data_IF_881733935444
#
_entry.id   IF_881733935444
#
_cell.length_a   1.000
_cell.length_b   1.000
_cell.length_c   1.000
_cell.angle_alpha   90.00
_cell.angle_beta   90.00
_cell.angle_gamma   90.00
#
_symmetry.space_group_name_H-M   'P 1'
#
loop_
_entity.id
_entity.type
_entity.pdbx_description
1 polymer ?
#
# COMPACT_ATOMS: atom_id res chain seq x y z
N UNK A 1 4.78 17.76 -8.01
CA UNK A 1 4.24 16.67 -7.67
C UNK A 1 3.26 15.78 -8.45
N UNK A 2 2.79 15.28 -9.00
CA UNK A 2 1.88 14.74 -9.85
C UNK A 2 1.41 13.29 -9.10
N UNK A 3 -0.17 13.59 -8.91
CA UNK A 3 -0.42 12.34 -8.28
C UNK A 3 -2.41 12.08 -8.83
N UNK A 4 -2.21 10.77 -9.06
CA UNK A 4 -3.73 10.47 -9.94
C UNK A 4 -4.06 9.47 -9.38
N UNK A 5 -5.34 8.89 -9.00
CA UNK A 5 -6.36 8.05 -8.66
C UNK A 5 -6.94 7.53 -9.46
N UNK A 6 -6.73 5.89 -10.27
CA UNK A 6 -7.43 5.66 -11.22
C UNK A 6 -9.09 5.12 -11.12
N UNK A 7 -9.17 4.59 -9.60
CA UNK A 7 -10.89 4.68 -8.75
C UNK A 7 -11.45 6.13 -9.26
N UNK A 8 -12.70 5.53 -8.96
CA UNK A 8 -13.87 7.02 -8.60
C UNK A 8 -13.48 6.64 -6.84
N UNK A 9 -13.51 7.95 -6.53
CA UNK A 9 -13.44 8.20 -4.88
C UNK A 9 -14.06 9.52 -4.64
N UNK A 10 -15.49 9.41 -3.62
CA UNK A 10 -15.82 10.48 -3.12
C UNK A 10 -14.71 11.86 -2.74
N UNK A 11 -15.59 12.82 -2.96
CA UNK A 11 -14.48 13.72 -3.02
C UNK A 11 -13.68 14.53 -1.44
N UNK A 12 -14.76 13.56 -0.42
CA UNK A 12 -14.42 13.89 1.12
C UNK A 12 -13.02 13.12 1.30
N UNK A 13 -12.82 12.09 0.10
CA UNK A 13 -11.52 10.88 0.29
C UNK A 13 -10.55 11.60 0.23
N UNK A 14 -10.30 13.26 -0.10
CA UNK A 14 -8.95 13.70 -0.84
C UNK A 14 -8.55 14.35 0.73
N UNK A 15 -7.69 13.47 0.64
CA UNK A 15 -7.02 14.23 1.52
C UNK A 15 -4.97 14.92 1.61
N UNK A 16 -4.57 15.87 2.01
CA UNK A 16 -3.21 16.64 1.81
C UNK A 16 -2.67 16.72 2.99
N UNK A 17 -1.28 15.95 3.39
CA UNK A 17 -0.64 16.36 4.12
C UNK A 17 0.90 16.90 4.08
N UNK A 18 1.10 18.38 4.59
CA UNK A 18 2.09 19.00 3.84
C UNK A 18 3.43 19.09 4.88
N UNK A 19 4.44 18.81 5.09
CA UNK A 19 5.14 18.48 6.19
C UNK A 19 6.45 18.03 6.19
N UNK A 20 7.77 17.78 6.58
CA UNK A 20 8.74 17.08 6.78
C UNK A 20 8.26 15.53 6.66
N UNK A 21 7.99 14.73 5.72
CA UNK A 21 7.72 13.01 6.32
C UNK A 21 9.23 12.49 5.45
N UNK A 22 9.28 11.55 6.20
CA UNK A 22 10.24 10.10 5.90
C UNK A 22 9.99 9.17 5.86
N UNK A 23 10.54 8.25 4.65
CA UNK A 23 10.41 7.09 4.43
C UNK A 23 10.52 5.91 5.84
N UNK A 24 9.94 5.34 6.23
CA UNK A 24 9.82 4.03 7.28
C UNK A 24 10.67 2.93 6.17
N UNK A 25 11.80 2.41 6.61
CA UNK A 25 12.31 1.37 6.47
C UNK A 25 13.56 1.67 5.02
N UNK A 26 13.75 3.28 5.20
CA UNK A 26 14.68 3.53 3.94
C UNK A 26 16.05 4.01 5.55
N UNK A 27 16.86 2.74 5.70
CA UNK A 27 17.72 2.97 6.39
C UNK A 27 18.85 3.00 5.59
N UNK A 28 19.51 4.05 5.57
CA UNK A 28 21.42 4.74 4.35
C UNK A 28 21.88 3.87 4.30
N UNK A 29 22.03 3.00 2.96
CA UNK A 29 22.45 1.47 2.20
C UNK A 29 23.63 1.55 3.02
N UNK A 30 23.89 0.86 4.05
CA UNK A 30 25.50 0.70 3.99
C UNK A 30 25.04 -1.10 4.02
N UNK A 31 25.51 -1.26 2.58
CA UNK A 31 25.69 -2.85 2.08
C UNK A 31 24.84 -3.81 2.53
N UNK A 32 24.17 -4.54 1.15
CA UNK A 32 24.53 -5.76 0.66
C UNK A 32 23.70 -6.78 1.03
N UNK A 33 22.25 -6.90 0.78
CA UNK A 33 21.39 -8.02 0.81
C UNK A 33 20.52 -8.06 -0.66
N UNK A 34 20.91 -8.92 -1.19
CA UNK A 34 19.57 -8.69 -2.73
C UNK A 34 19.00 -10.07 -2.34
N UNK A 35 17.40 -9.55 -1.82
CA UNK A 35 16.75 -11.17 -2.47
C UNK A 35 16.41 -11.09 -3.20
N UNK A 36 16.40 -12.14 -3.90
CA UNK A 36 15.93 -12.46 -5.07
C UNK A 36 14.52 -12.34 -5.14
N UNK A 37 13.67 -12.02 -6.61
CA UNK A 37 12.41 -12.02 -6.38
C UNK A 37 12.02 -13.53 -6.68
N UNK A 38 10.96 -13.97 -6.14
CA UNK A 38 10.87 -15.23 -6.79
C UNK A 38 9.88 -15.15 -7.99
N UNK A 39 10.62 -15.57 -9.18
CA UNK A 39 10.12 -16.14 -10.61
C UNK A 39 8.97 -16.90 -10.47
N UNK A 40 7.64 -16.31 -10.49
CA UNK A 40 6.65 -16.62 -10.62
C UNK A 40 6.31 -17.32 -11.64
N UNK A 41 6.14 -18.76 -12.02
CA UNK A 41 5.54 -19.42 -13.36
C UNK A 41 4.34 -18.75 -14.06
N UNK A 42 4.25 -18.39 -15.12
CA UNK A 42 3.04 -17.61 -15.72
C UNK A 42 2.34 -19.36 -16.21
N UNK A 43 1.33 -19.90 -15.66
CA UNK A 43 0.30 -20.66 -15.89
C UNK A 43 -0.48 -19.86 -16.31
N UNK A 44 -1.08 -19.84 -17.91
CA UNK A 44 -1.76 -19.38 -18.54
C UNK A 44 -3.56 -19.94 -18.76
N UNK A 45 -3.75 -19.59 -17.46
CA UNK A 45 -5.13 -19.78 -17.33
C UNK A 45 -6.00 -18.20 -17.95
N UNK A 46 -6.47 -18.07 -18.90
CA UNK A 46 -7.18 -17.47 -19.49
C UNK A 46 -8.77 -17.26 -18.94
N UNK A 47 -9.28 -17.19 -18.26
CA UNK A 47 -10.41 -16.86 -17.87
C UNK A 47 -10.39 -15.50 -17.44
N UNK A 48 -11.46 -15.47 -19.06
CA UNK A 48 -11.66 -13.81 -19.06
C UNK A 48 -12.62 -13.03 -17.89
N UNK A 49 -11.98 -12.58 -17.09
CA UNK A 49 -12.36 -12.15 -15.56
C UNK A 49 -13.05 -11.07 -16.57
N UNK A 50 -14.76 -11.21 -16.34
CA UNK A 50 -15.14 -9.42 -16.51
C UNK A 50 -16.01 -8.90 -15.26
N UNK A 51 -15.13 -8.02 -15.01
CA UNK A 51 -15.80 -6.94 -14.09
C UNK A 51 -17.03 -5.70 -14.67
N UNK A 52 -17.77 -5.76 -13.25
CA UNK A 52 -18.75 -5.36 -13.77
C UNK A 52 -19.24 -3.79 -12.80
N UNK A 53 -17.81 -3.18 -13.01
CA UNK A 53 -17.60 -1.89 -12.47
C UNK A 53 -17.55 -0.84 -13.89
N UNK A 54 -17.85 0.32 -13.86
CA UNK A 54 -17.77 1.39 -14.76
C UNK A 54 -16.19 1.28 -15.37
N UNK A 55 -15.99 2.21 -16.29
CA UNK A 55 -15.09 2.00 -17.09
C UNK A 55 -14.13 2.85 -16.45
N UNK A 56 -12.97 2.18 -16.03
CA UNK A 56 -12.01 2.36 -15.55
C UNK A 56 -10.81 1.51 -15.26
N UNK A 57 -9.56 1.66 -15.48
CA UNK A 57 -8.73 0.72 -15.50
C UNK A 57 -8.41 0.06 -14.22
N UNK A 58 -8.73 -1.70 -14.36
CA UNK A 58 -8.92 -2.11 -13.15
C UNK A 58 -8.21 -3.30 -12.91
N UNK A 59 -7.69 -3.35 -11.65
CA UNK A 59 -6.66 -3.92 -11.25
C UNK A 59 -6.91 -5.53 -11.08
N UNK A 60 -8.07 -5.97 -11.54
CA UNK A 60 -8.50 -7.28 -11.32
C UNK A 60 -8.01 -7.62 -12.44
N UNK A 61 -7.96 -6.70 -13.69
CA UNK A 61 -7.71 -7.39 -14.81
C UNK A 61 -5.97 -8.03 -14.99
N UNK A 62 -5.68 -7.42 -14.01
CA UNK A 62 -3.78 -7.73 -14.26
C UNK A 62 -3.98 -9.28 -13.41
N UNK A 63 -3.02 -10.41 -14.25
CA UNK A 63 -3.21 -11.38 -13.22
C UNK A 63 -2.36 -11.40 -12.12
N UNK A 64 -1.37 -10.78 -12.24
CA UNK A 64 0.09 -10.11 -11.11
C UNK A 64 -0.79 -9.42 -10.06
N UNK A 65 -1.55 -8.96 -10.34
CA UNK A 65 -2.26 -8.09 -9.20
C UNK A 65 -2.95 -8.44 -8.00
N UNK A 66 -3.91 -10.03 -8.81
CA UNK A 66 -4.53 -11.11 -8.07
C UNK A 66 -3.65 -11.98 -7.77
N UNK A 67 -2.69 -12.29 -8.30
CA UNK A 67 -1.61 -13.14 -7.34
C UNK A 67 -1.07 -12.31 -5.93
N UNK A 68 -1.20 -10.91 -5.79
CA UNK A 68 -0.52 -10.56 -4.75
C UNK A 68 -1.29 -10.66 -3.65
N UNK A 69 -0.72 -11.47 -2.53
CA UNK A 69 -0.97 -11.75 -1.32
C UNK A 69 -0.82 -10.35 0.00
N UNK A 70 0.16 -9.90 -0.42
CA UNK A 70 0.41 -8.28 0.53
C UNK A 70 0.40 -7.52 -0.60
N UNK A 71 -0.35 -6.51 -0.64
CA UNK A 71 -0.27 -5.30 -1.36
C UNK A 71 1.38 -4.29 -0.98
N UNK A 72 1.94 -3.47 -2.27
CA UNK A 72 2.97 -2.93 -2.05
C UNK A 72 2.56 -1.64 -0.86
N UNK A 73 3.70 -1.62 -0.10
CA UNK A 73 3.14 -0.54 1.14
C UNK A 73 4.30 -0.10 1.73
N UNK A 74 3.99 1.41 1.97
CA UNK A 74 5.25 2.59 1.99
C UNK A 74 4.25 2.94 4.04
N UNK A 75 5.20 3.44 4.44
CA UNK A 75 5.15 3.81 5.69
C UNK A 75 5.99 5.17 6.02
N UNK A 76 5.16 6.54 5.86
CA UNK A 76 5.80 7.67 6.11
C UNK A 76 5.47 8.09 7.72
N UNK A 77 6.25 9.11 8.14
CA UNK A 77 6.32 9.38 9.61
C UNK A 77 7.30 10.81 9.44
N UNK A 78 6.92 11.73 10.64
CA UNK A 78 7.76 12.68 10.81
C UNK A 78 8.72 11.99 11.68
N UNK A 79 10.37 13.10 11.64
CA UNK A 79 11.74 12.73 11.89
C UNK A 79 11.14 12.00 13.16
N UNK A 80 10.67 12.83 13.95
CA UNK A 80 10.41 12.42 15.76
C UNK A 80 9.90 10.93 15.87
N UNK A 81 8.69 10.73 14.90
CA UNK A 81 8.32 9.65 14.80
C UNK A 81 8.90 8.36 13.98
N UNK A 82 10.19 8.69 13.37
CA UNK A 82 10.70 7.33 12.68
C UNK A 82 11.03 5.99 13.13
N UNK A 83 12.01 6.22 13.96
CA UNK A 83 12.27 5.08 15.27
C UNK A 83 11.02 4.40 15.12
N UNK A 84 10.02 4.82 16.20
CA UNK A 84 8.85 3.99 16.30
C UNK A 84 7.99 3.35 15.40
N UNK A 85 7.90 4.25 14.28
CA UNK A 85 7.11 3.84 12.67
C UNK A 85 8.33 2.22 12.46
N UNK A 86 9.65 2.39 12.58
CA UNK A 86 10.25 1.14 12.21
C UNK A 86 10.08 0.04 12.96
N UNK A 87 10.24 0.30 14.63
CA UNK A 87 10.08 -1.12 15.19
C UNK A 87 8.63 -1.30 15.62
N UNK A 88 7.89 -0.58 15.35
CA UNK A 88 6.26 -0.81 15.88
C UNK A 88 5.35 -1.41 14.48
N UNK A 89 5.21 -0.54 13.46
CA UNK A 89 4.20 -0.22 12.59
C UNK A 89 4.35 -0.99 11.28
N UNK A 90 5.78 -1.42 11.05
CA UNK A 90 6.62 -1.70 9.40
C UNK A 90 6.84 -3.38 9.69
N UNK A 91 6.90 -3.96 10.81
CA UNK A 91 6.95 -5.23 11.07
C UNK A 91 5.37 -5.53 11.14
N UNK A 92 4.35 -4.82 12.08
CA UNK A 92 3.00 -5.09 12.06
C UNK A 92 1.83 -5.53 10.27
N UNK A 93 2.52 -4.00 9.82
CA UNK A 93 1.83 -4.02 8.54
C UNK A 93 1.52 -5.00 7.33
N UNK A 94 2.69 -6.09 7.05
CA UNK A 94 2.67 -7.07 5.94
C UNK A 94 1.95 -8.17 6.92
N UNK A 95 1.56 -8.47 8.11
CA UNK A 95 0.96 -9.05 8.83
C UNK A 95 -0.63 -8.66 8.90
N UNK A 96 -1.01 -7.84 9.40
CA UNK A 96 -2.24 -7.39 9.08
C UNK A 96 -2.74 -7.26 7.50
N UNK A 97 -2.01 -7.04 6.66
CA UNK A 97 -2.49 -7.15 5.25
C UNK A 97 -2.82 -8.48 5.03
N UNK A 98 -2.00 -9.44 5.20
CA UNK A 98 -2.03 -10.77 4.92
C UNK A 98 -3.32 -11.33 5.36
N UNK A 99 -3.49 -10.99 6.87
CA UNK A 99 -5.25 -11.32 7.51
C UNK A 99 -5.88 -10.73 6.65
N UNK A 100 -5.87 -9.55 6.07
CA UNK A 100 -6.91 -8.61 5.47
C UNK A 100 -7.43 -9.42 4.24
N UNK A 101 -6.05 -9.99 3.37
CA UNK A 101 -6.12 -10.45 2.31
C UNK A 101 -6.74 -12.00 2.17
N UNK A 102 -6.80 -12.38 3.65
CA UNK A 102 -7.58 -13.61 3.41
C UNK A 102 -8.68 -13.45 3.52
N UNK A 103 -9.39 -12.78 4.50
CA UNK A 103 -10.57 -12.50 4.54
C UNK A 103 -11.46 -11.80 3.52
N UNK A 104 -10.68 -10.79 2.88
CA UNK A 104 -11.45 -9.55 1.63
C UNK A 104 -10.96 -10.15 0.56
N UNK A 105 -9.99 -10.92 0.27
CA UNK A 105 -9.25 -11.12 -1.25
C UNK A 105 -8.28 -10.20 -1.75
N UNK A 106 -8.25 -9.56 -2.77
CA UNK A 106 -6.88 -8.71 -3.27
C UNK A 106 -7.71 -7.58 -2.95
N UNK A 107 -6.49 -6.44 -3.08
CA UNK A 107 -6.96 -5.33 -2.18
C UNK A 107 -6.81 -4.10 -3.56
N UNK A 108 -8.01 -3.89 -4.08
CA UNK A 108 -8.55 -2.70 -4.87
C UNK A 108 -7.87 -1.83 -5.64
N UNK A 109 -6.59 -1.13 -4.80
CA UNK A 109 -5.56 -0.21 -5.07
C UNK A 109 -4.63 -0.67 -5.07
N UNK A 110 -3.44 -0.34 -6.36
CA UNK A 110 -2.11 -0.66 -6.43
C UNK A 110 -0.76 -0.92 -5.70
N UNK A 111 -1.09 0.58 -4.62
CA UNK A 111 -0.36 0.22 -3.22
C UNK A 111 -0.77 0.77 -2.03
N UNK A 112 -0.49 0.87 -1.23
CA UNK A 112 -1.00 1.42 0.01
C UNK A 112 0.05 2.22 1.23
N UNK A 113 -0.48 3.15 0.92
CA UNK A 113 0.87 4.27 1.96
C UNK A 113 0.10 4.79 2.81
N UNK A 114 0.71 4.77 4.16
CA UNK A 114 0.42 5.03 5.20
C UNK A 114 1.12 5.94 6.11
N UNK A 115 0.24 6.94 6.55
CA UNK A 115 1.41 8.44 7.14
C UNK A 115 0.78 8.17 8.69
N UNK A 116 2.21 8.03 9.31
CA UNK A 116 1.81 8.96 10.54
C UNK A 116 2.14 9.98 10.95
N UNK A 117 0.92 10.69 11.36
CA UNK A 117 0.55 11.83 11.84
C UNK A 117 1.29 12.47 13.58
N UNK A 118 1.87 13.46 13.41
CA UNK A 118 2.14 13.73 15.10
C UNK A 118 0.84 14.27 16.06
N UNK A 119 0.92 14.67 16.92
CA UNK A 119 0.15 14.01 18.62
C UNK A 119 -0.91 15.15 18.04
N UNK A 120 -0.81 16.42 17.37
CA UNK A 120 -2.04 17.51 17.27
C UNK A 120 -2.29 16.81 16.04
N UNK A 121 -3.08 16.27 15.61
CA UNK A 121 -3.82 15.34 14.79
C UNK A 121 -4.82 14.94 15.49
N UNK A 122 -5.69 15.55 15.73
CA UNK A 122 -7.35 15.78 15.76
C UNK A 122 -8.17 14.20 15.71
N UNK A 123 -7.99 13.33 15.19
CA UNK A 123 -8.06 12.15 14.51
C UNK A 123 -7.45 11.10 14.51
N UNK A 124 -8.29 9.92 14.98
CA UNK A 124 -6.87 8.62 14.82
C UNK A 124 -6.60 8.17 13.40
N UNK A 125 -7.36 8.79 12.48
CA UNK A 125 -6.96 8.26 11.17
C UNK A 125 -7.85 8.77 10.10
N UNK A 126 -7.86 8.72 8.70
CA UNK A 126 -8.76 8.91 7.87
C UNK A 126 -9.00 7.87 6.93
N UNK A 127 -9.97 6.91 7.40
CA UNK A 127 -11.08 6.01 6.90
C UNK A 127 -12.38 5.73 6.96
N UNK A 128 -13.08 5.80 6.22
CA UNK A 128 -14.21 6.42 6.62
C UNK A 128 -14.98 5.78 5.40
#
# INVERSE_FOLDING_TARGET
WDYYVTMPMPASTFTIAVGQWLEAGEVEKTDGTSIKEPSLSLDNDNQQYVCSHMDYPCRFMVNAARAQTVIPHRVFAPPCHLQKANDMVLPLLPLCLTAAHSVLGVHPFSRLDVLIVPSGFSSLGMAR
#
